data_IF_331932098972
#
_entry.id   IF_331932098972
#
_cell.length_a   1.000
_cell.length_b   1.000
_cell.length_c   1.000
_cell.angle_alpha   90.00
_cell.angle_beta   90.00
_cell.angle_gamma   90.00
#
_symmetry.space_group_name_H-M   'P 1'
#
loop_
_entity.id
_entity.type
_entity.pdbx_description
1 polymer ?
#
# COMPACT_ATOMS: atom_id res chain seq x y z
N UNK A 1 -18.38 -15.95 -0.98
CA UNK A 1 -17.54 -16.07 -2.45
C UNK A 1 -16.12 -15.98 -2.69
N UNK A 2 -15.18 -16.77 -2.62
CA UNK A 2 -13.74 -16.34 -2.61
C UNK A 2 -13.45 -16.13 -4.07
N UNK A 3 -12.80 -14.51 -4.05
CA UNK A 3 -12.45 -13.41 -4.80
C UNK A 3 -11.31 -13.95 -5.89
N UNK A 4 -10.94 -14.88 -5.87
CA UNK A 4 -9.52 -15.62 -6.81
C UNK A 4 -8.62 -15.16 -6.58
N UNK A 5 -7.96 -13.88 -5.82
CA UNK A 5 -7.49 -13.62 -5.43
C UNK A 5 -6.18 -14.01 -3.77
N UNK A 6 -5.29 -14.52 -4.52
CA UNK A 6 -3.90 -15.03 -3.45
C UNK A 6 -3.56 -13.74 -2.78
N UNK A 7 -3.52 -13.58 -1.86
CA UNK A 7 -2.90 -12.37 -0.76
C UNK A 7 -2.19 -13.34 0.05
N UNK A 8 -0.31 -12.34 0.25
CA UNK A 8 0.77 -12.53 1.56
C UNK A 8 0.80 -11.21 1.79
N UNK A 9 0.17 -11.10 3.60
CA UNK A 9 0.75 -10.82 4.46
C UNK A 9 1.78 -11.23 5.15
N UNK A 10 3.12 -10.42 5.69
CA UNK A 10 3.61 -10.30 6.63
C UNK A 10 3.42 -9.51 7.79
N UNK A 11 3.55 -10.38 8.73
CA UNK A 11 3.54 -9.39 10.04
C UNK A 11 5.16 -9.29 11.09
N UNK A 12 5.16 -8.01 11.18
CA UNK A 12 6.27 -8.24 12.10
C UNK A 12 6.06 -7.89 13.80
N UNK A 13 6.65 -9.05 14.09
CA UNK A 13 6.23 -9.51 15.97
C UNK A 13 7.20 -9.37 16.24
N UNK A 14 6.90 -7.86 17.49
CA UNK A 14 7.81 -7.56 18.35
C UNK A 14 8.37 -8.75 19.55
N UNK A 15 9.33 -8.54 20.34
CA UNK A 15 9.77 -8.98 21.27
C UNK A 15 8.71 -9.61 22.43
N UNK A 16 7.90 -9.02 22.66
CA UNK A 16 6.56 -9.25 23.59
C UNK A 16 5.30 -9.97 22.42
N UNK A 17 5.27 -10.49 21.87
CA UNK A 17 4.53 -11.29 20.77
C UNK A 17 3.53 -10.24 20.41
N UNK A 18 3.90 -8.69 20.50
CA UNK A 18 2.61 -7.76 19.92
C UNK A 18 2.70 -7.89 18.33
N UNK A 19 2.02 -7.09 17.66
CA UNK A 19 1.94 -6.83 16.20
C UNK A 19 2.72 -5.79 15.71
N UNK A 20 3.98 -5.36 15.32
CA UNK A 20 4.53 -4.16 14.97
C UNK A 20 4.06 -3.23 14.32
N UNK A 21 3.62 -4.25 12.91
CA UNK A 21 3.38 -3.75 11.42
C UNK A 21 2.99 -4.74 11.12
N UNK A 22 2.74 -4.84 9.43
CA UNK A 22 2.29 -4.95 8.80
C UNK A 22 2.66 -4.52 6.75
N UNK A 23 2.82 -5.94 6.13
CA UNK A 23 2.53 -5.43 4.80
C UNK A 23 1.76 -6.48 4.15
N UNK A 24 0.93 -5.73 3.03
CA UNK A 24 0.32 -7.22 1.91
C UNK A 24 0.85 -6.87 0.24
N UNK A 25 0.85 -8.01 -0.27
CA UNK A 25 0.57 -8.37 -1.64
C UNK A 25 -0.39 -8.91 -2.24
N UNK A 26 -1.61 -8.34 -3.08
CA UNK A 26 -2.64 -8.91 -3.81
C UNK A 26 -2.38 -9.48 -5.18
N UNK A 27 -2.40 -10.74 -5.35
CA UNK A 27 -2.55 -11.26 -6.75
C UNK A 27 -3.59 -11.07 -7.45
N UNK A 28 -3.93 -10.46 -8.35
CA UNK A 28 -4.74 -10.24 -9.20
C UNK A 28 -5.38 -12.05 -9.88
N UNK A 29 -6.55 -12.76 -10.38
CA UNK A 29 -6.58 -13.64 -11.11
C UNK A 29 -6.34 -13.33 -12.51
N UNK A 30 -5.62 -11.69 -12.82
CA UNK A 30 -5.49 -11.82 -13.76
C UNK A 30 -3.84 -12.40 -14.63
N UNK A 31 -3.65 -12.42 -15.54
CA UNK A 31 -2.50 -13.74 -16.46
C UNK A 31 -1.36 -12.11 -16.83
N UNK A 32 -1.76 -11.02 -16.74
CA UNK A 32 -0.95 -9.85 -17.00
C UNK A 32 0.54 -9.54 -16.17
N UNK A 33 0.99 -10.87 -15.22
CA UNK A 33 2.12 -10.80 -15.00
C UNK A 33 2.17 -9.76 -13.59
N UNK A 34 1.44 -9.15 -13.12
CA UNK A 34 1.43 -7.65 -12.20
C UNK A 34 0.45 -8.43 -10.89
N UNK A 35 1.38 -7.41 -10.28
CA UNK A 35 1.12 -7.88 -8.48
C UNK A 35 0.59 -6.47 -8.18
N UNK A 36 -0.32 -6.23 -6.90
CA UNK A 36 -0.54 -4.81 -6.33
C UNK A 36 0.35 -5.29 -4.52
N UNK A 37 0.73 -4.73 -4.57
CA UNK A 37 1.62 -4.10 -3.21
C UNK A 37 0.32 -2.68 -2.40
N UNK A 38 -0.52 -3.60 -1.69
CA UNK A 38 -1.13 -2.97 -1.04
C UNK A 38 -0.28 -2.33 0.49
N UNK A 39 -0.88 -2.31 1.54
CA UNK A 39 -0.94 -1.84 2.94
C UNK A 39 0.36 -2.10 3.12
N UNK A 40 1.03 -1.16 3.96
CA UNK A 40 2.29 -1.28 4.94
C UNK A 40 2.47 -0.44 6.04
N UNK A 41 2.27 -0.76 7.02
CA UNK A 41 2.11 0.16 8.55
C UNK A 41 2.70 -0.11 9.57
N UNK A 42 3.65 0.97 9.91
CA UNK A 42 4.42 0.43 11.10
C UNK A 42 4.36 0.95 12.51
N UNK A 43 3.32 0.83 13.69
CA UNK A 43 3.32 1.41 14.59
C UNK A 43 3.98 2.24 15.11
N UNK A 44 4.01 3.54 15.33
CA UNK A 44 4.90 4.45 15.88
C UNK A 44 5.70 4.40 16.48
N UNK A 45 5.52 3.32 17.91
CA UNK A 45 6.44 3.08 18.81
C UNK A 45 7.84 2.03 18.19
N UNK A 46 7.23 1.56 16.93
CA UNK A 46 8.32 0.23 16.31
C UNK A 46 8.75 1.02 15.19
N UNK A 47 8.66 2.63 14.95
CA UNK A 47 9.12 3.05 14.17
C UNK A 47 11.10 3.66 13.61
N UNK A 48 11.66 3.70 12.77
CA UNK A 48 12.90 4.07 13.07
C UNK A 48 13.71 2.23 12.75
N UNK A 49 13.28 1.17 12.82
CA UNK A 49 13.98 0.04 12.92
C UNK A 49 14.09 -0.40 11.16
N UNK A 50 13.64 0.25 10.29
CA UNK A 50 13.39 -0.27 8.76
C UNK A 50 12.72 -1.06 8.61
N UNK A 51 11.40 -1.59 9.64
CA UNK A 51 10.43 -2.84 9.48
C UNK A 51 10.15 -2.55 8.33
N UNK A 52 9.53 -1.72 7.90
CA UNK A 52 8.61 -1.32 6.55
C UNK A 52 9.41 -2.53 5.72
N UNK A 53 10.56 -1.50 5.21
CA UNK A 53 11.68 -2.68 4.38
C UNK A 53 12.03 -4.07 4.64
N UNK A 54 12.14 -4.50 5.82
CA UNK A 54 12.00 -5.79 6.23
C UNK A 54 11.10 -6.69 5.61
N UNK A 55 10.20 -6.08 5.67
CA UNK A 55 8.73 -6.82 5.82
C UNK A 55 8.34 -6.86 4.08
N UNK A 56 9.01 -5.55 3.46
CA UNK A 56 8.35 -5.62 1.86
C UNK A 56 9.34 -6.41 1.33
N UNK A 57 10.20 -6.64 1.95
CA UNK A 57 11.38 -7.80 1.32
C UNK A 57 11.02 -9.29 1.35
N UNK A 58 10.65 -9.22 2.34
CA UNK A 58 9.81 -10.84 3.01
C UNK A 58 8.84 -11.16 2.12
N UNK A 59 8.09 -10.55 1.66
CA UNK A 59 6.52 -10.39 1.56
C UNK A 59 6.94 -10.90 -0.26
N UNK A 60 7.96 -9.83 -0.94
CA UNK A 60 8.14 -10.19 -2.08
C UNK A 60 9.26 -11.81 -2.36
N UNK A 61 9.50 -12.24 -1.83
CA UNK A 61 10.10 -13.61 -1.58
C UNK A 61 9.36 -14.43 -1.53
N UNK A 62 8.25 -14.56 -0.66
CA UNK A 62 7.16 -15.05 -0.69
C UNK A 62 6.61 -15.23 -2.35
N UNK A 63 5.92 -13.60 -2.56
CA UNK A 63 5.68 -13.92 -3.73
C UNK A 63 6.20 -14.86 -4.67
N UNK A 64 7.92 -14.37 -4.67
CA UNK A 64 8.77 -15.20 -5.91
C UNK A 64 8.77 -17.40 -5.70
N UNK A 65 8.26 -17.33 -4.38
CA UNK A 65 8.26 -18.73 -4.21
C UNK A 65 7.30 -19.25 -4.86
N UNK A 66 5.82 -18.85 -4.32
CA UNK A 66 4.38 -19.07 -4.80
C UNK A 66 4.03 -18.43 -6.20
N UNK A 67 4.37 -17.71 -6.95
CA UNK A 67 4.28 -17.08 -7.91
C UNK A 67 5.24 -16.04 -8.97
N UNK A 68 6.25 -17.35 -8.96
CA UNK A 68 7.35 -17.32 -10.06
C UNK A 68 7.17 -16.22 -11.69
N UNK A 69 5.83 -16.54 -11.85
CA UNK A 69 5.19 -16.08 -13.20
C UNK A 69 5.26 -14.26 -13.09
N UNK A 70 5.14 -13.90 -11.86
CA UNK A 70 4.68 -12.55 -11.25
C UNK A 70 5.90 -11.83 -11.51
N UNK A 71 6.26 -11.24 -12.39
CA UNK A 71 7.64 -10.28 -12.39
C UNK A 71 7.49 -8.76 -12.68
N UNK A 72 6.29 -8.09 -12.43
CA UNK A 72 6.10 -6.87 -11.75
C UNK A 72 4.84 -6.57 -10.85
N UNK A 73 5.40 -5.75 -9.52
CA UNK A 73 4.94 -5.45 -8.85
C UNK A 73 4.59 -4.03 -8.75
N UNK A 74 3.45 -3.47 -8.78
CA UNK A 74 2.86 -1.82 -8.34
C UNK A 74 2.38 -1.42 -7.25
N UNK A 75 2.49 0.14 -6.81
CA UNK A 75 1.84 0.61 -6.07
C UNK A 75 1.51 1.48 -6.09
N UNK A 76 1.09 2.38 -5.30
CA UNK A 76 0.29 3.52 -5.18
C UNK A 76 0.98 4.76 -3.71
N UNK A 77 1.18 5.32 -3.48
CA UNK A 77 1.20 6.56 -2.64
C UNK A 77 1.37 7.74 -2.79
N UNK A 78 0.55 8.59 -2.41
CA UNK A 78 1.04 10.20 -2.05
C UNK A 78 1.80 10.54 -2.05
N UNK A 79 2.14 11.45 -3.14
CA UNK A 79 3.51 12.74 -3.20
C UNK A 79 4.17 12.85 -1.92
N UNK A 80 3.49 13.42 -0.92
CA UNK A 80 3.68 13.33 0.10
C UNK A 80 4.18 12.67 1.25
N UNK A 81 4.30 11.60 1.54
CA UNK A 81 4.56 10.29 1.44
C UNK A 81 5.79 9.52 1.54
N UNK A 82 6.98 10.42 1.80
CA UNK A 82 8.17 10.53 1.77
C UNK A 82 8.81 9.74 2.07
N UNK A 83 8.48 8.77 3.63
CA UNK A 83 8.96 7.68 3.81
C UNK A 83 8.61 6.28 3.45
N UNK A 84 7.31 6.52 2.70
CA UNK A 84 6.95 5.39 1.90
C UNK A 84 7.63 5.36 0.75
N UNK A 85 7.70 6.54 -0.17
CA UNK A 85 9.02 6.69 -1.45
C UNK A 85 10.05 6.52 -1.33
N UNK A 86 10.55 6.41 0.22
CA UNK A 86 11.84 6.21 0.26
C UNK A 86 12.39 4.66 0.30
N UNK A 87 11.61 3.73 0.92
CA UNK A 87 11.27 2.71 1.05
C UNK A 87 11.27 1.59 -0.38
N UNK A 88 10.33 2.25 -1.19
CA UNK A 88 9.77 2.01 -2.37
C UNK A 88 11.07 2.09 -3.50
N UNK A 89 11.59 3.35 -3.22
CA UNK A 89 12.71 3.69 -4.18
C UNK A 89 13.92 2.52 -3.99
N UNK A 90 14.04 2.52 -2.65
CA UNK A 90 15.02 1.30 -2.26
C UNK A 90 15.08 -0.18 -2.45
N UNK A 91 13.61 -0.70 -3.18
CA UNK A 91 13.28 -1.73 -3.82
C UNK A 91 13.01 -1.64 -5.18
N UNK A 92 13.84 -0.54 -5.79
CA UNK A 92 13.51 -0.42 -7.18
C UNK A 92 12.77 0.24 -7.76
N UNK A 93 11.41 0.21 -6.79
CA UNK A 93 10.13 1.17 -7.56
C UNK A 93 10.53 2.34 -8.03
N UNK A 94 10.03 2.45 -9.27
CA UNK A 94 10.39 4.21 -10.62
C UNK A 94 8.97 4.47 -10.40
N UNK A 95 8.37 5.82 -10.22
CA UNK A 95 7.23 6.31 -10.83
C UNK A 95 7.04 6.21 -11.96
N UNK A 96 5.74 5.87 -12.47
CA UNK A 96 5.02 5.40 -13.95
C UNK A 96 4.18 6.06 -13.88
N UNK A 97 3.07 6.87 -13.21
CA UNK A 97 1.78 7.27 -13.17
C UNK A 97 1.76 8.15 -11.92
N UNK A 98 0.54 9.29 -12.24
CA UNK A 98 0.39 9.98 -11.21
C UNK A 98 -1.11 9.96 -11.45
N UNK A 99 -1.83 9.87 -10.31
CA UNK A 99 -3.32 10.00 -9.65
C UNK A 99 -3.77 11.44 -9.48
N UNK A 100 -4.52 11.73 -9.40
CA UNK A 100 -5.36 13.26 -9.33
C UNK A 100 -6.81 12.95 -8.97
N UNK A 101 -6.39 13.60 -7.67
CA UNK A 101 -8.07 13.88 -6.84
C UNK A 101 -8.96 15.21 -7.10
N UNK A 102 -9.81 15.35 -7.95
CA UNK A 102 -10.43 16.35 -8.14
C UNK A 102 -11.88 16.52 -7.23
N UNK A 103 -12.33 17.26 -6.59
CA UNK A 103 -13.49 17.72 -5.86
C UNK A 103 -14.08 18.89 -6.33
N UNK A 104 -15.65 18.92 -7.13
CA UNK A 104 -15.67 19.75 -7.02
C UNK A 104 -17.01 20.31 -5.65
N UNK A 105 -16.60 21.48 -5.58
CA UNK A 105 -17.40 22.15 -4.44
C UNK A 105 -18.50 22.78 -4.74
N UNK A 106 -19.65 21.98 -4.50
CA UNK A 106 -21.22 22.70 -4.10
C UNK A 106 -21.50 23.87 -3.95
N UNK A 107 -21.80 24.72 -4.17
CA UNK A 107 -22.14 26.21 -3.12
C UNK A 107 -23.47 26.21 -3.41
N UNK A 108 -24.50 25.69 -2.82
CA UNK A 108 -26.06 25.46 -2.90
C UNK A 108 -25.66 27.29 -2.32
N UNK A 109 -27.00 28.25 -2.98
CA UNK A 109 -27.09 29.68 -2.07
C UNK A 109 -28.18 29.37 -1.14
N UNK A 110 -27.74 29.78 0.28
CA UNK A 110 -28.79 29.73 0.95
C UNK A 110 -29.68 31.27 0.56
N UNK A 111 -30.82 31.18 0.30
CA UNK A 111 -31.67 31.83 0.04
C UNK A 111 -31.67 32.58 1.21
N UNK A 112 -31.30 33.24 2.14
CA UNK A 112 -32.03 34.16 3.15
C UNK A 112 -33.44 34.99 2.90
N UNK A 113 -34.61 34.46 3.12
CA UNK A 113 -35.68 35.16 3.37
C UNK A 113 -35.79 35.72 4.40
N UNK A 114 -35.89 36.98 4.51
CA UNK A 114 -36.68 37.62 5.74
C UNK A 114 -37.49 37.62 6.11
N UNK A 115 -38.19 37.76 6.97
CA UNK A 115 -39.92 37.76 6.96
C UNK A 115 -40.55 39.65 7.41
N UNK A 116 -41.31 39.24 6.76
CA UNK A 116 -41.94 40.93 7.01
C UNK A 116 -42.92 41.30 8.03
#
# INVERSE_FOLDING_TARGET
MRQGRDGFTVLAIAPDGSVAGYTQLVVPPSDDGRVAQADTLVLPDHRGHRLGLAMKVRNLRRLQEHHPDRTYVGTWNADGNAPMLAVNSRLGATPRERMLEYQRSETTPVRHTSPR
#
